data_IF_505292787260
#
_entry.id   IF_505292787260
#
_cell.length_a   1.000
_cell.length_b   1.000
_cell.length_c   1.000
_cell.angle_alpha   90.00
_cell.angle_beta   90.00
_cell.angle_gamma   90.00
#
_symmetry.space_group_name_H-M   'P 1'
#
loop_
_entity.id
_entity.type
_entity.pdbx_description
1 polymer ?
#
# COMPACT_ATOMS: atom_id res chain seq x y z
N UNK A 1 14.39 -4.04 10.65
CA UNK A 1 14.38 -5.58 11.19
C UNK A 1 12.89 -6.61 10.77
N UNK A 2 12.35 -5.88 12.36
CA UNK A 2 11.12 -6.11 12.86
C UNK A 2 9.66 -5.68 11.84
N UNK A 3 9.84 -4.66 11.51
CA UNK A 3 9.04 -4.22 10.54
C UNK A 3 8.94 -4.96 8.85
N UNK A 4 10.00 -5.76 8.54
CA UNK A 4 10.13 -6.98 7.36
C UNK A 4 9.81 -8.12 7.98
N UNK A 5 9.41 -8.38 9.30
CA UNK A 5 9.16 -9.82 9.79
C UNK A 5 7.90 -10.09 9.49
N UNK A 6 7.60 -10.89 8.07
CA UNK A 6 6.48 -11.46 7.60
C UNK A 6 6.24 -12.33 8.05
N UNK A 7 5.14 -12.76 8.54
CA UNK A 7 5.05 -14.46 9.25
C UNK A 7 4.86 -15.39 8.17
N UNK A 8 5.39 -16.51 8.62
CA UNK A 8 5.39 -17.35 7.36
C UNK A 8 6.92 -17.37 6.84
N UNK A 9 7.03 -16.18 6.51
CA UNK A 9 8.33 -15.80 5.73
C UNK A 9 9.52 -16.04 5.80
N UNK A 10 9.08 -14.57 7.00
CA UNK A 10 10.98 -14.66 7.92
C UNK A 10 10.38 -14.30 9.31
N UNK A 11 11.60 -14.79 10.50
CA UNK A 11 11.52 -14.81 11.46
C UNK A 11 10.74 -14.24 11.75
N UNK A 12 10.38 -14.33 13.44
CA UNK A 12 10.36 -12.89 14.23
C UNK A 12 11.61 -12.36 14.87
N UNK A 13 11.65 -11.11 14.85
CA UNK A 13 13.03 -10.41 15.69
C UNK A 13 12.79 -10.60 16.79
N UNK A 14 13.41 -10.55 18.09
CA UNK A 14 13.90 -10.70 19.20
C UNK A 14 14.39 -9.15 19.85
N UNK A 15 13.56 -8.34 20.63
CA UNK A 15 14.07 -7.44 21.33
C UNK A 15 13.49 -7.14 22.50
N UNK A 16 14.61 -7.72 23.18
CA UNK A 16 14.57 -7.67 25.01
C UNK A 16 14.20 -9.33 24.92
N UNK A 17 12.94 -9.03 25.79
CA UNK A 17 12.37 -10.35 26.19
C UNK A 17 11.01 -11.24 25.15
N UNK A 18 10.75 -10.06 24.47
CA UNK A 18 9.57 -10.16 23.77
C UNK A 18 9.99 -10.72 22.17
N UNK A 19 9.22 -11.14 21.11
CA UNK A 19 9.62 -11.01 20.07
C UNK A 19 8.47 -10.01 18.73
N UNK A 20 9.04 -9.76 17.99
CA UNK A 20 8.45 -8.43 16.81
C UNK A 20 8.13 -9.34 16.07
N UNK A 21 7.38 -9.10 14.94
CA UNK A 21 6.59 -9.20 13.62
C UNK A 21 6.31 -7.89 12.71
N UNK A 22 6.20 -7.74 11.68
CA UNK A 22 5.74 -6.75 10.79
C UNK A 22 4.30 -6.08 11.54
N UNK A 23 4.63 -4.96 12.00
CA UNK A 23 2.93 -3.99 12.04
C UNK A 23 2.19 -3.98 11.46
N UNK A 24 2.13 -4.24 10.42
CA UNK A 24 1.28 -3.82 9.16
C UNK A 24 0.04 -4.99 9.87
N UNK A 25 0.59 -6.30 9.82
CA UNK A 25 -0.67 -7.04 10.66
C UNK A 25 -1.85 -6.51 12.11
N UNK A 26 -1.24 -5.70 12.35
CA UNK A 26 -1.94 -5.20 13.25
C UNK A 26 -2.44 -3.98 13.04
N UNK A 27 -2.26 -3.37 12.30
CA UNK A 27 -2.35 -2.34 11.53
C UNK A 27 -3.57 -1.43 10.68
N UNK A 28 -4.81 -1.74 11.32
CA UNK A 28 -6.11 -1.57 10.34
C UNK A 28 -6.60 -0.49 9.88
N UNK A 29 -5.52 0.62 10.37
CA UNK A 29 -5.52 2.19 9.68
C UNK A 29 -4.92 2.67 10.01
N UNK A 30 -3.72 2.67 8.72
CA UNK A 30 -2.44 3.48 8.60
C UNK A 30 -2.37 4.51 8.64
N UNK A 31 -3.43 5.39 8.21
CA UNK A 31 -3.22 7.08 8.50
C UNK A 31 -4.11 7.28 9.88
N UNK A 32 -4.63 6.34 10.82
CA UNK A 32 -4.95 6.67 11.87
C UNK A 32 -3.91 7.69 12.60
N UNK A 33 -2.47 7.11 13.10
CA UNK A 33 -1.43 7.41 13.84
C UNK A 33 -1.52 9.19 13.44
N UNK A 34 -1.34 9.62 12.26
CA UNK A 34 -1.34 10.90 11.68
C UNK A 34 -2.43 11.83 11.64
N UNK A 35 -3.26 11.50 12.65
CA UNK A 35 -4.96 11.76 12.28
C UNK A 35 -4.97 12.42 13.92
N UNK A 36 -4.87 11.56 14.72
CA UNK A 36 -4.53 11.30 16.16
C UNK A 36 -3.45 12.40 16.32
N UNK A 37 -2.23 12.16 15.81
CA UNK A 37 -1.19 13.07 15.96
C UNK A 37 -1.75 14.90 15.64
N UNK A 38 -2.63 15.07 14.82
CA UNK A 38 -2.67 16.35 14.82
C UNK A 38 -2.74 16.94 13.55
N UNK A 39 -2.78 16.00 12.42
CA UNK A 39 -2.28 16.02 11.23
C UNK A 39 -3.38 17.26 10.40
N UNK A 40 -3.06 17.93 9.54
CA UNK A 40 -4.00 18.60 8.87
C UNK A 40 -4.30 18.42 7.37
N UNK A 41 -2.95 17.85 7.05
CA UNK A 41 -2.70 16.85 5.18
C UNK A 41 -2.20 15.84 5.79
N UNK A 42 -2.59 15.00 4.98
CA UNK A 42 -1.71 13.56 4.77
C UNK A 42 -0.75 13.17 3.37
N UNK A 43 -0.08 12.88 3.02
CA UNK A 43 0.59 12.61 1.67
C UNK A 43 0.39 10.93 2.29
N UNK A 44 -0.21 10.27 0.99
CA UNK A 44 -0.20 8.78 1.30
C UNK A 44 0.67 8.26 0.28
N UNK A 45 1.63 7.51 0.00
CA UNK A 45 2.26 7.01 -1.08
C UNK A 45 1.74 5.43 -0.76
N UNK A 46 0.48 5.20 -1.88
CA UNK A 46 0.24 3.77 -2.12
C UNK A 46 1.55 3.17 -2.98
N UNK A 47 2.07 1.87 -2.63
CA UNK A 47 2.59 0.30 -3.19
C UNK A 47 2.00 -0.16 -4.39
N UNK A 48 0.76 0.28 -5.02
CA UNK A 48 -0.42 -0.53 -5.64
C UNK A 48 -1.17 0.70 -6.43
N UNK A 49 -1.40 0.54 -7.89
CA UNK A 49 -2.43 1.06 -8.31
C UNK A 49 -3.92 -0.53 -7.89
N UNK A 50 -4.53 -0.13 -7.44
CA UNK A 50 -5.51 -0.82 -7.57
C UNK A 50 -6.66 -0.17 -8.05
N UNK A 51 -7.30 -0.71 -9.41
CA UNK A 51 -8.43 0.03 -10.15
C UNK A 51 -9.70 -1.40 -9.26
N UNK A 52 -10.41 -0.14 -8.46
CA UNK A 52 -11.69 -1.36 -8.01
C UNK A 52 -12.76 -1.74 -8.65
N UNK A 53 -12.66 -1.10 -10.25
CA UNK A 53 -13.43 -1.72 -11.43
C UNK A 53 -13.07 -2.54 -12.18
N UNK A 54 -11.63 -2.81 -11.97
CA UNK A 54 -10.65 -3.92 -13.00
C UNK A 54 -11.59 -5.40 -12.54
N UNK A 55 -12.49 -5.41 -13.11
CA UNK A 55 -13.19 -7.09 -13.03
C UNK A 55 -11.81 -7.79 -13.83
N UNK A 56 -12.02 -9.24 -13.73
CA UNK A 56 -11.33 -10.12 -14.14
C UNK A 56 -12.31 -10.40 -15.66
N UNK A 57 -11.22 -10.77 -16.57
CA UNK A 57 -11.61 -11.06 -18.03
C UNK A 57 -12.67 -12.48 -17.69
N UNK A 58 -13.49 -12.55 -17.97
CA UNK A 58 -14.74 -13.83 -17.76
C UNK A 58 -14.60 -14.88 -18.38
N UNK A 59 -13.76 -15.11 -19.45
CA UNK A 59 -13.32 -15.30 -20.61
C UNK A 59 -12.40 -16.80 -20.80
N UNK A 60 -11.31 -16.88 -19.20
CA UNK A 60 -10.26 -18.01 -18.96
C UNK A 60 -11.04 -19.12 -18.01
N UNK A 61 -10.93 -20.11 -18.36
CA UNK A 61 -11.35 -20.94 -17.11
C UNK A 61 -9.65 -21.08 -16.42
N UNK A 62 -10.32 -20.41 -14.80
CA UNK A 62 -9.20 -19.74 -13.86
C UNK A 62 -9.01 -21.37 -13.47
N UNK A 63 -7.29 -22.06 -13.34
CA UNK A 63 -7.36 -23.37 -13.01
C UNK A 63 -7.67 -23.40 -11.50
N UNK A 64 -7.71 -24.17 -10.31
CA UNK A 64 -7.56 -24.03 -8.87
C UNK A 64 -6.15 -23.07 -8.02
N UNK A 65 -6.25 -22.31 -7.77
CA UNK A 65 -5.14 -21.38 -7.02
C UNK A 65 -4.21 -22.24 -6.48
N UNK A 66 -2.65 -21.84 -6.57
CA UNK A 66 -1.50 -23.01 -6.11
C UNK A 66 -1.52 -22.23 -4.83
N UNK A 67 -0.81 -22.74 -4.10
CA UNK A 67 -0.23 -22.79 -2.64
C UNK A 67 0.38 -20.96 -2.78
N UNK A 68 1.35 -20.91 -4.20
CA UNK A 68 2.49 -19.10 -4.12
C UNK A 68 0.58 -18.24 -4.41
N UNK A 69 -0.12 -18.66 -5.12
CA UNK A 69 -1.33 -17.79 -5.19
C UNK A 69 -2.11 -17.29 -3.90
N UNK A 70 -2.24 -17.88 -3.28
CA UNK A 70 -2.72 -18.19 -1.78
C UNK A 70 -1.99 -17.14 -1.34
N UNK A 71 -0.92 -17.40 -0.52
CA UNK A 71 -0.26 -17.14 0.18
C UNK A 71 -0.02 -15.44 -0.24
N UNK A 72 -0.11 -15.12 -1.77
CA UNK A 72 -0.09 -13.90 -2.27
C UNK A 72 -1.32 -12.83 -2.27
N UNK A 73 -2.29 -13.47 -2.41
CA UNK A 73 -3.60 -13.14 -2.54
C UNK A 73 -4.00 -12.60 -0.48
N UNK A 74 -3.37 -13.50 0.28
CA UNK A 74 -3.14 -13.22 1.94
C UNK A 74 -2.26 -12.36 2.37
N UNK A 75 -0.82 -12.02 1.30
CA UNK A 75 -0.39 -10.95 1.53
C UNK A 75 -0.88 -9.68 1.37
N UNK A 76 -1.32 -9.22 -0.06
CA UNK A 76 -2.37 -8.64 -0.30
C UNK A 76 -3.30 -7.71 0.77
N UNK A 77 -4.20 -9.16 0.64
CA UNK A 77 -5.19 -8.76 1.65
C UNK A 77 -4.83 -7.96 3.35
N UNK A 78 -3.44 -8.48 3.84
CA UNK A 78 -3.07 -7.75 5.03
C UNK A 78 -2.67 -6.10 4.86
N UNK A 79 -1.89 -5.80 3.25
CA UNK A 79 -1.20 -4.90 3.32
C UNK A 79 -1.68 -4.18 2.58
N UNK A 80 -2.80 -3.98 1.79
CA UNK A 80 -3.72 -3.23 0.92
C UNK A 80 -4.82 -2.95 1.00
N UNK A 81 -6.04 -3.64 1.57
CA UNK A 81 -7.25 -3.13 1.44
C UNK A 81 -7.09 -2.23 2.60
N UNK A 82 -6.59 -1.79 3.79
CA UNK A 82 -7.15 -0.61 4.83
C UNK A 82 -6.71 0.97 4.55
N UNK A 83 -6.19 0.94 3.55
CA UNK A 83 -5.51 2.42 3.01
C UNK A 83 -6.35 2.67 2.28
N UNK A 84 -7.34 2.35 1.10
CA UNK A 84 -8.47 2.95 0.49
C UNK A 84 -9.72 2.44 1.11
N UNK A 85 -9.89 2.09 2.47
CA UNK A 85 -10.91 1.70 3.08
C UNK A 85 -10.64 3.32 4.18
N UNK A 86 -9.76 3.63 4.42
CA UNK A 86 -9.55 4.63 5.11
C UNK A 86 -9.71 6.21 4.59
N UNK A 87 -9.28 6.27 3.21
CA UNK A 87 -9.16 7.38 2.28
C UNK A 87 -11.02 7.59 2.16
N UNK A 88 -11.68 6.42 2.19
CA UNK A 88 -13.19 6.40 1.92
C UNK A 88 -13.85 7.18 2.83
N UNK A 89 -13.35 6.16 4.38
CA UNK A 89 -13.77 7.21 5.62
C UNK A 89 -13.43 8.69 5.80
N UNK A 90 -12.21 8.89 5.43
CA UNK A 90 -11.70 10.04 5.34
C UNK A 90 -12.86 11.37 5.13
N UNK A 91 -12.97 10.54 3.63
CA UNK A 91 -13.65 11.74 2.46
C UNK A 91 -15.05 11.68 2.98
N UNK A 92 -15.51 10.65 3.58
CA UNK A 92 -16.97 10.66 4.06
C UNK A 92 -17.06 11.53 5.41
N UNK A 93 -15.99 11.88 6.22
CA UNK A 93 -15.86 12.53 7.52
C UNK A 93 -15.75 13.67 6.76
N UNK A 94 -14.38 14.20 6.05
CA UNK A 94 -15.03 15.23 4.96
C UNK A 94 -16.20 16.11 4.91
N UNK A 95 -16.91 15.60 4.39
CA UNK A 95 -18.36 15.37 3.73
C UNK A 95 -19.08 16.22 4.89
N UNK A 96 -18.67 15.44 5.73
CA UNK A 96 -19.60 15.18 6.77
C UNK A 96 -19.77 16.68 7.63
N UNK A 97 -18.11 16.81 7.94
CA UNK A 97 -17.54 18.11 8.70
C UNK A 97 -17.95 19.30 7.51
N UNK A 98 -17.74 19.14 6.29
CA UNK A 98 -17.95 20.78 5.25
C UNK A 98 -19.71 20.99 5.33
N UNK A 99 -20.81 20.00 5.61
CA UNK A 99 -22.09 20.35 5.24
C UNK A 99 -22.29 20.71 7.17
N UNK A 100 -21.94 20.22 8.18
CA UNK A 100 -21.69 20.62 9.77
C UNK A 100 -21.37 22.11 9.77
N UNK A 101 -20.31 22.66 9.02
CA UNK A 101 -19.54 24.34 9.20
C UNK A 101 -20.70 25.37 9.08
N UNK A 102 -21.67 24.91 8.22
CA UNK A 102 -23.04 25.80 8.45
C UNK A 102 -24.27 25.82 9.61
N UNK A 103 -23.65 25.13 10.59
CA UNK A 103 -24.15 25.11 12.31
C UNK A 103 -22.71 24.79 13.00
N UNK A 104 -21.95 26.54 12.75
CA UNK A 104 -20.87 26.23 13.98
C UNK A 104 -21.31 25.95 15.25
N UNK A 105 -21.01 25.02 16.27
CA UNK A 105 -20.73 24.39 17.22
C UNK A 105 -19.30 24.68 17.87
N UNK A 106 -19.00 25.29 19.29
CA UNK A 106 -17.74 25.25 19.41
C UNK A 106 -16.96 23.88 20.18
N UNK A 107 -17.41 23.07 19.78
CA UNK A 107 -17.49 21.58 20.43
C UNK A 107 -17.10 20.24 19.72
N UNK A 108 -16.62 21.27 18.53
CA UNK A 108 -16.32 19.90 17.58
C UNK A 108 -14.65 19.21 17.27
N UNK A 109 -14.56 18.32 17.45
CA UNK A 109 -12.71 17.64 17.54
C UNK A 109 -12.86 17.35 15.92
N UNK A 110 -13.85 17.07 15.20
CA UNK A 110 -13.79 17.15 13.85
C UNK A 110 -12.71 18.37 12.83
N UNK A 111 -12.34 18.04 12.06
CA UNK A 111 -12.04 18.90 11.39
C UNK A 111 -11.75 18.54 9.93
N UNK A 112 -11.79 18.77 8.68
CA UNK A 112 -11.10 18.75 7.56
C UNK A 112 -10.07 18.21 6.99
N UNK A 113 -9.43 17.00 6.60
CA UNK A 113 -8.29 16.70 6.32
C UNK A 113 -7.58 16.81 5.12
N UNK A 114 -6.69 17.30 4.07
CA UNK A 114 -6.33 17.38 3.12
C UNK A 114 -5.56 15.98 3.16
N UNK A 115 -6.14 15.29 1.68
CA UNK A 115 -5.30 14.18 1.24
C UNK A 115 -4.89 13.92 0.08
N UNK A 116 -3.51 13.67 -0.30
CA UNK A 116 -2.93 13.61 -1.62
C UNK A 116 -2.40 12.21 -1.56
N UNK A 117 -2.76 11.70 -2.40
CA UNK A 117 -2.33 9.91 -3.11
C UNK A 117 -1.62 9.64 -4.28
N UNK A 118 -0.72 9.30 -3.92
CA UNK A 118 0.39 8.86 -4.89
C UNK A 118 0.44 7.28 -4.95
N UNK A 119 0.17 6.90 -6.40
CA UNK A 119 -0.22 5.50 -6.86
C UNK A 119 0.87 5.08 -8.35
N UNK A 120 1.27 3.85 -7.83
CA UNK A 120 2.83 3.81 -9.43
C UNK A 120 1.41 3.59 -10.23
N UNK A 121 2.41 4.13 -11.29
CA UNK A 121 1.38 4.12 -12.71
C UNK A 121 1.88 2.70 -13.79
N UNK A 122 2.47 1.86 -13.33
CA UNK A 122 2.30 0.80 -13.60
C UNK A 122 2.15 -0.22 -12.26
N UNK A 123 1.79 -1.21 -13.01
CA UNK A 123 1.84 -2.59 -11.55
C UNK A 123 3.20 -3.12 -11.58
N UNK A 124 3.01 -3.23 -10.00
CA UNK A 124 4.74 -3.32 -9.36
C UNK A 124 4.55 -4.93 -9.69
N UNK A 125 3.68 -5.60 -9.53
CA UNK A 125 3.54 -7.15 -10.30
C UNK A 125 4.40 -7.69 -11.19
N UNK A 126 3.76 -6.85 -12.73
CA UNK A 126 4.09 -7.34 -13.27
C UNK A 126 5.58 -6.99 -13.51
N UNK A 127 6.78 -5.86 -12.83
CA UNK A 127 7.88 -5.55 -12.80
C UNK A 127 8.37 -6.84 -12.23
N UNK A 128 7.97 -7.22 -11.21
CA UNK A 128 8.34 -8.05 -10.42
C UNK A 128 8.46 -9.27 -11.21
N UNK A 129 7.20 -9.71 -11.86
CA UNK A 129 7.79 -10.73 -12.92
C UNK A 129 8.60 -10.79 -14.20
N UNK A 130 8.62 -9.82 -14.46
CA UNK A 130 9.96 -9.49 -15.30
C UNK A 130 11.49 -9.39 -14.95
N UNK A 131 11.76 -9.45 -13.36
CA UNK A 131 12.86 -9.72 -12.93
C UNK A 131 13.14 -10.79 -11.88
N UNK A 132 11.98 -11.84 -12.17
CA UNK A 132 11.93 -13.11 -11.34
C UNK A 132 13.30 -13.70 -11.64
N UNK A 133 13.99 -14.19 -12.71
CA UNK A 133 15.40 -14.33 -13.26
C UNK A 133 16.57 -13.76 -12.22
N UNK A 134 16.42 -13.24 -11.70
CA UNK A 134 17.15 -12.08 -10.59
C UNK A 134 17.42 -13.11 -9.41
N UNK A 135 15.95 -13.92 -8.84
CA UNK A 135 15.79 -14.35 -7.42
C UNK A 135 16.80 -15.39 -7.60
N UNK A 136 18.08 -15.65 -6.11
CA UNK A 136 18.33 -16.76 -6.23
C UNK A 136 18.21 -17.85 -6.38
N UNK A 137 19.53 -18.71 -7.05
CA UNK A 137 18.74 -20.49 -7.75
C UNK A 137 17.73 -20.90 -6.40
N UNK A 138 18.27 -20.94 -4.92
CA UNK A 138 17.64 -21.86 -3.77
C UNK A 138 16.08 -21.38 -3.74
N UNK A 139 15.99 -20.13 -4.03
CA UNK A 139 15.17 -19.12 -4.19
C UNK A 139 13.70 -19.91 -5.23
N UNK A 140 14.42 -19.75 -5.99
CA UNK A 140 13.46 -19.90 -7.58
C UNK A 140 13.07 -21.29 -7.20
N UNK A 141 13.93 -22.69 -6.88
CA UNK A 141 13.20 -23.72 -6.83
C UNK A 141 12.73 -24.02 -5.66
N UNK A 142 12.09 -23.15 -4.80
CA UNK A 142 11.60 -23.48 -3.61
C UNK A 142 10.53 -22.96 -3.93
N UNK A 143 9.92 -21.69 -5.07
CA UNK A 143 8.79 -20.84 -5.15
C UNK A 143 8.23 -21.95 -6.28
N UNK A 144 9.37 -22.61 -7.00
CA UNK A 144 8.41 -23.70 -8.11
C UNK A 144 7.82 -24.33 -7.60
N UNK A 145 8.56 -25.20 -6.45
CA UNK A 145 7.75 -26.21 -6.12
C UNK A 145 6.32 -25.82 -4.92
N UNK A 146 6.04 -24.93 -4.92
CA UNK A 146 4.66 -24.79 -4.19
C UNK A 146 4.08 -23.74 -4.92
N UNK A 147 3.93 -23.77 -6.43
CA UNK A 147 3.57 -23.08 -7.49
C UNK A 147 3.62 -22.41 -7.67
N UNK A 148 4.78 -21.27 -6.93
CA UNK A 148 4.98 -19.91 -7.08
C UNK A 148 5.68 -19.05 -8.34
N UNK A 149 6.08 -19.41 -8.96
CA UNK A 149 6.81 -19.18 -10.37
C UNK A 149 5.29 -19.02 -11.62
N UNK A 150 4.12 -20.04 -11.46
CA UNK A 150 2.91 -19.76 -12.34
C UNK A 150 2.34 -18.31 -12.72
N UNK A 151 1.99 -17.85 -13.64
CA UNK A 151 1.15 -16.66 -14.17
C UNK A 151 0.64 -16.14 -13.05
N UNK A 152 0.04 -16.72 -12.10
CA UNK A 152 -0.95 -16.34 -10.98
C UNK A 152 0.19 -15.60 -9.80
N UNK A 153 1.16 -16.28 -9.86
CA UNK A 153 1.63 -15.85 -8.77
C UNK A 153 3.00 -14.54 -8.02
N UNK A 154 2.68 -13.95 -9.24
CA UNK A 154 3.87 -12.43 -9.35
C UNK A 154 3.33 -11.74 -8.34
N UNK A 155 1.88 -11.63 -7.64
CA UNK A 155 1.65 -11.12 -6.38
C UNK A 155 2.94 -11.36 -5.10
N UNK A 156 3.26 -12.72 -4.72
CA UNK A 156 4.79 -13.17 -4.16
C UNK A 156 5.65 -12.62 -4.37
N UNK A 157 5.58 -12.81 -5.51
CA UNK A 157 7.36 -11.82 -6.52
C UNK A 157 7.40 -10.85 -5.60
N UNK A 158 6.39 -9.93 -5.91
CA UNK A 158 6.71 -8.23 -5.86
C UNK A 158 7.21 -8.44 -3.82
N UNK A 159 6.75 -8.74 -2.77
CA UNK A 159 7.00 -9.08 -1.79
C UNK A 159 8.54 -9.90 -1.31
N UNK A 160 8.69 -10.73 -2.06
CA UNK A 160 9.99 -11.16 -1.98
C UNK A 160 11.25 -10.90 -2.73
N UNK A 161 11.15 -10.33 -4.21
CA UNK A 161 11.95 -9.70 -4.59
C UNK A 161 13.07 -7.93 -4.26
N UNK A 162 14.07 -8.68 -3.74
CA UNK A 162 15.06 -7.22 -3.13
C UNK A 162 16.07 -7.20 -4.29
N UNK A 163 16.00 -7.94 -5.07
CA UNK A 163 17.31 -7.66 -6.15
C UNK A 163 17.32 -6.13 -6.59
N UNK A 164 18.69 -6.03 -6.80
CA UNK A 164 19.10 -4.48 -7.51
C UNK A 164 18.21 -4.20 -8.92
N UNK A 165 17.93 -5.52 -10.26
CA UNK A 165 17.42 -4.64 -10.96
C UNK A 165 16.09 -4.30 -11.12
N UNK A 166 15.23 -5.40 -9.62
CA UNK A 166 14.11 -4.83 -9.93
C UNK A 166 13.62 -3.43 -8.69
N UNK A 167 14.44 -3.60 -7.35
CA UNK A 167 14.69 -2.28 -7.05
C UNK A 167 14.86 -1.03 -7.78
N UNK A 168 15.83 -0.46 -8.44
CA UNK A 168 16.48 -0.11 -9.12
C UNK A 168 15.18 0.51 -10.19
N UNK A 169 14.22 -0.62 -10.88
CA UNK A 169 13.17 -0.05 -11.64
C UNK A 169 11.81 0.67 -10.91
N UNK A 170 11.73 0.05 -9.96
CA UNK A 170 10.94 0.62 -9.01
C UNK A 170 11.29 2.13 -8.33
N UNK A 171 12.56 2.41 -7.95
CA UNK A 171 12.60 3.53 -7.35
C UNK A 171 13.12 4.53 -8.91
N UNK A 172 12.94 4.12 -10.13
CA UNK A 172 13.35 4.87 -11.11
C UNK A 172 10.92 5.48 -11.41
N UNK A 173 10.03 4.03 -11.22
CA UNK A 173 9.07 4.33 -11.37
C UNK A 173 8.69 4.93 -10.41
N UNK A 174 8.82 5.27 -9.67
CA UNK A 174 8.21 6.37 -8.27
C UNK A 174 8.93 7.29 -8.78
N UNK A 175 10.52 7.91 -9.01
CA UNK A 175 10.69 8.95 -9.26
C UNK A 175 9.91 9.37 -10.62
N UNK A 176 9.47 8.73 -11.39
CA UNK A 176 8.85 8.98 -12.69
C UNK A 176 6.99 9.47 -12.31
N UNK A 177 6.45 8.88 -11.77
CA UNK A 177 5.47 9.03 -11.00
C UNK A 177 5.32 10.39 -10.20
N UNK A 178 6.32 10.40 -9.49
CA UNK A 178 6.09 12.37 -8.68
C UNK A 178 6.44 13.13 -9.24
N UNK A 179 7.69 13.31 -10.59
CA UNK A 179 7.96 14.51 -11.15
C UNK A 179 6.65 14.55 -11.97
N UNK A 180 5.83 13.31 -12.79
CA UNK A 180 4.41 13.40 -13.40
C UNK A 180 3.23 14.54 -12.85
N UNK A 181 3.68 14.43 -11.12
CA UNK A 181 2.54 15.01 -10.26
C UNK A 181 3.12 16.30 -9.56
N UNK A 182 4.15 16.50 -10.21
CA UNK A 182 5.27 17.74 -9.34
C UNK A 182 4.56 18.82 -8.95
N UNK A 183 3.25 19.71 -10.10
CA UNK A 183 2.78 20.77 -9.61
C UNK A 183 1.53 20.63 -8.59
N UNK A 184 1.39 19.13 -8.36
CA UNK A 184 -0.02 18.80 -7.93
C UNK A 184 0.92 18.84 -6.32
N UNK A 185 1.68 18.07 -6.03
CA UNK A 185 2.33 17.75 -5.00
C UNK A 185 2.92 19.44 -4.18
N UNK A 186 3.46 20.22 -5.15
CA UNK A 186 3.98 21.65 -4.95
C UNK A 186 2.89 22.35 -4.11
N UNK A 187 1.71 21.77 -4.96
CA UNK A 187 0.63 22.90 -4.52
C UNK A 187 0.28 22.27 -3.43
N UNK A 188 0.01 20.90 -3.11
CA UNK A 188 -0.32 20.12 -2.01
C UNK A 188 0.17 20.76 -0.52
N UNK A 189 1.97 21.00 -0.62
CA UNK A 189 2.85 21.34 0.14
C UNK A 189 2.51 22.47 0.71
N UNK A 190 2.61 23.93 -0.70
CA UNK A 190 2.66 25.45 -0.45
C UNK A 190 1.44 25.68 0.00
N UNK A 191 0.76 25.12 -0.26
CA UNK A 191 -1.00 25.80 0.26
C UNK A 191 -1.34 25.47 1.95
N UNK A 192 -1.50 26.44 2.35
CA UNK A 192 -1.84 25.96 4.33
C UNK A 192 -3.26 25.12 4.21
N UNK A 193 -3.13 23.85 5.03
CA UNK A 193 -4.19 23.47 5.46
C UNK A 193 -5.58 24.29 4.82
N UNK A 194 -7.04 23.93 4.42
CA UNK A 194 -8.67 24.29 4.39
C UNK A 194 -8.90 24.75 5.58
N UNK A 195 -8.35 24.12 6.64
CA UNK A 195 -9.07 25.00 8.14
C UNK A 195 -8.76 25.96 8.81
N UNK A 196 -8.02 26.85 7.77
CA UNK A 196 -7.43 28.39 8.35
C UNK A 196 -8.21 29.80 8.05
N UNK A 197 -9.40 29.39 7.43
CA UNK A 197 -10.40 30.36 7.41
C UNK A 197 -10.99 30.26 8.59
N UNK A 198 -11.05 30.74 9.43
CA UNK A 198 -12.01 31.33 10.79
C UNK A 198 -12.89 32.70 10.43
#
# INVERSE_FOLDING_TARGET
MASVALPVIFPAVRIGQEFFGDGSLRQMSPMSPALHLGAEKVLVIASRNEDPNRMPSATEEVPYPSLGQIAGYLLDTLFMDSIYADLERLQRINNTVSRLRERPSSDQPLRVIDALVITPSEDIREIAQRHQDEFPGTVRVLLNRVGGMNRGSSQLFSYLLFEAGYCGELIDLGRRDALAQADELLAFVANPATSRES
#
